data_IF_491462618274
#
_entry.id   IF_491462618274
#
_cell.length_a   1.000
_cell.length_b   1.000
_cell.length_c   1.000
_cell.angle_alpha   90.00
_cell.angle_beta   90.00
_cell.angle_gamma   90.00
#
_symmetry.space_group_name_H-M   'P 1'
#
loop_
_entity.id
_entity.type
_entity.pdbx_description
1 polymer ?
#
# COMPACT_ATOMS: atom_id res chain seq x y z
N UNK A 1 -17.04 10.22 -5.16
CA UNK A 1 -16.50 9.59 -5.86
C UNK A 1 -15.11 8.52 -4.91
N UNK A 2 -14.42 9.69 -4.82
CA UNK A 2 -13.25 9.09 -3.61
C UNK A 2 -13.14 8.39 -2.69
N UNK A 3 -14.10 8.60 -1.85
CA UNK A 3 -14.97 7.41 -0.81
C UNK A 3 -15.13 6.44 -1.09
N UNK A 4 -15.39 6.23 -2.23
CA UNK A 4 -16.36 4.85 -2.65
C UNK A 4 -14.86 4.01 -3.49
N UNK A 5 -13.95 5.01 -4.05
CA UNK A 5 -12.81 4.03 -4.42
C UNK A 5 -12.10 3.37 -3.04
N UNK A 6 -11.59 4.51 -2.28
CA UNK A 6 -11.04 3.72 -0.55
C UNK A 6 -11.69 2.67 0.10
N UNK A 7 -13.12 2.72 -0.21
CA UNK A 7 -13.82 1.77 0.79
C UNK A 7 -13.65 0.25 -0.12
N UNK A 8 -13.81 0.57 -1.78
CA UNK A 8 -13.51 -0.85 -2.55
C UNK A 8 -12.01 -0.80 -2.38
N UNK A 9 -11.09 -0.24 -2.71
CA UNK A 9 -9.76 -0.97 -2.71
C UNK A 9 -9.66 -1.75 -1.07
N UNK A 10 -9.95 -0.90 -0.24
CA UNK A 10 -9.68 -1.78 1.25
C UNK A 10 -10.83 -3.09 1.12
N UNK A 11 -11.68 -3.24 0.66
CA UNK A 11 -12.66 -4.59 0.66
C UNK A 11 -11.69 -5.37 -0.58
N UNK A 12 -11.12 -5.02 -1.44
CA UNK A 12 -10.26 -5.74 -2.50
C UNK A 12 -9.66 -6.76 -1.72
N UNK A 13 -8.40 -5.92 -1.13
CA UNK A 13 -7.13 -6.21 -0.40
C UNK A 13 -7.24 -7.09 0.73
N UNK A 14 -8.41 -6.58 1.25
CA UNK A 14 -8.63 -7.65 2.54
C UNK A 14 -9.41 -8.72 2.04
N UNK A 15 -10.06 -8.63 1.20
CA UNK A 15 -10.32 -9.88 0.28
C UNK A 15 -9.33 -11.06 -0.16
N UNK A 16 -8.38 -10.54 -0.83
CA UNK A 16 -6.97 -11.21 -1.24
C UNK A 16 -6.47 -12.05 0.00
N UNK A 17 -5.92 -11.13 1.29
CA UNK A 17 -5.93 -11.51 2.30
C UNK A 17 -6.47 -12.45 3.16
N UNK A 18 -7.96 -12.71 3.00
CA UNK A 18 -9.02 -12.98 3.83
C UNK A 18 -9.00 -14.95 3.01
N UNK A 19 -8.67 -14.44 1.57
CA UNK A 19 -8.96 -15.72 0.77
C UNK A 19 -7.62 -16.36 1.00
N UNK A 20 -6.41 -15.92 0.92
CA UNK A 20 -4.94 -16.14 1.47
C UNK A 20 -5.13 -16.73 2.59
N UNK A 21 -5.54 -16.15 3.71
CA UNK A 21 -5.34 -16.59 5.04
C UNK A 21 -6.58 -18.01 5.54
N UNK A 22 -7.05 -18.17 4.46
CA UNK A 22 -8.68 -19.22 5.01
C UNK A 22 -7.66 -20.40 3.30
N UNK A 23 -6.81 -20.25 2.72
CA UNK A 23 -5.79 -20.92 2.15
C UNK A 23 -4.59 -21.43 2.60
N UNK A 24 -4.80 -20.99 4.04
CA UNK A 24 -3.42 -21.12 4.97
C UNK A 24 -2.27 -20.32 4.85
N UNK A 25 -2.04 -18.74 3.49
CA UNK A 25 -0.66 -18.02 3.87
C UNK A 25 -1.37 -17.43 4.96
N UNK A 26 -0.42 -17.61 6.17
CA UNK A 26 -0.32 -16.30 6.96
C UNK A 26 0.44 -15.16 7.04
N UNK A 27 0.96 -14.74 6.03
CA UNK A 27 1.37 -13.53 5.53
C UNK A 27 0.51 -12.01 6.51
N UNK A 28 -0.77 -12.23 5.13
CA UNK A 28 -1.32 -10.43 5.69
C UNK A 28 -1.54 -10.67 7.10
N UNK A 29 -2.13 -11.67 7.49
CA UNK A 29 -2.17 -11.78 8.98
C UNK A 29 -1.51 -11.66 9.80
N UNK A 30 -0.07 -11.93 10.06
CA UNK A 30 1.26 -11.73 10.07
C UNK A 30 1.66 -10.16 10.35
N UNK A 31 1.27 -9.83 9.28
CA UNK A 31 1.95 -8.44 8.66
C UNK A 31 0.52 -7.19 9.29
N UNK A 32 -0.89 -7.69 10.34
CA UNK A 32 -1.58 -7.00 10.62
C UNK A 32 -2.11 -6.38 9.64
N UNK A 33 -2.02 -6.62 8.42
CA UNK A 33 -3.10 -5.72 7.13
C UNK A 33 -4.40 -7.08 6.72
N UNK A 34 -4.83 -7.66 7.86
CA UNK A 34 -6.31 -8.83 7.53
C UNK A 34 -6.71 -7.49 8.67
N UNK A 35 -7.38 -6.55 8.29
CA UNK A 35 -8.10 -5.51 8.84
C UNK A 35 -8.76 -4.35 7.78
N UNK A 36 -10.32 -3.72 8.25
CA UNK A 36 -10.80 -2.70 7.14
C UNK A 36 -10.11 -1.16 7.56
N UNK A 37 -9.79 -1.50 8.15
CA UNK A 37 -8.38 0.03 8.61
C UNK A 37 -7.43 0.49 7.41
N UNK A 38 -7.62 1.53 6.77
CA UNK A 38 -7.17 1.64 5.70
C UNK A 38 -5.56 2.21 6.20
N UNK A 39 -5.18 3.00 7.34
CA UNK A 39 -4.08 2.80 7.82
C UNK A 39 -2.89 1.86 7.88
N UNK A 40 -3.46 0.55 8.42
CA UNK A 40 -2.92 -0.81 8.41
C UNK A 40 -2.36 -1.08 6.80
N UNK A 41 -3.02 -0.55 5.87
CA UNK A 41 -2.80 -0.65 4.11
C UNK A 41 -1.60 -0.11 3.77
N UNK A 42 -1.41 1.10 4.36
CA UNK A 42 -0.54 2.41 3.84
C UNK A 42 0.67 1.77 4.26
N UNK A 43 2.21 1.43 3.50
CA UNK A 43 3.43 1.30 3.92
C UNK A 43 4.08 2.75 3.75
N UNK A 44 4.39 3.37 5.14
CA UNK A 44 5.32 4.26 5.03
C UNK A 44 6.27 4.58 4.47
N UNK A 45 7.15 3.28 4.18
CA UNK A 45 8.09 3.14 2.98
C UNK A 45 8.06 4.07 1.86
N UNK A 46 7.20 3.15 0.71
CA UNK A 46 6.53 3.89 -0.42
C UNK A 46 5.93 4.73 -0.56
N UNK A 47 5.05 5.07 0.48
CA UNK A 47 4.28 5.96 0.42
C UNK A 47 4.74 7.49 1.34
N UNK A 48 5.65 7.59 1.62
CA UNK A 48 6.72 8.70 2.28
C UNK A 48 8.14 8.56 1.94
N UNK A 49 9.15 7.78 2.37
CA UNK A 49 10.00 7.61 1.93
C UNK A 49 10.87 7.59 0.57
N UNK A 50 10.15 6.60 -0.26
CA UNK A 50 10.74 6.44 -1.68
C UNK A 50 9.95 7.74 -2.14
N UNK A 51 9.33 8.51 -2.17
CA UNK A 51 8.79 9.65 -3.03
C UNK A 51 9.60 10.81 -2.73
N UNK A 52 9.81 10.65 -1.35
CA UNK A 52 10.88 11.96 -1.17
C UNK A 52 12.30 11.64 -1.32
N UNK A 53 12.73 10.43 -1.34
CA UNK A 53 14.06 10.15 -1.96
C UNK A 53 13.93 10.95 -3.25
N UNK A 54 13.11 10.20 -4.31
CA UNK A 54 12.98 10.53 -5.51
C UNK A 54 12.42 11.65 -5.60
N UNK A 55 11.83 12.50 -5.37
CA UNK A 55 11.92 13.70 -5.17
C UNK A 55 13.20 14.66 -4.31
N UNK A 56 14.19 14.19 -3.68
CA UNK A 56 15.70 14.64 -3.46
C UNK A 56 16.42 14.54 -4.94
N UNK A 57 16.27 13.33 -5.40
CA UNK A 57 17.20 12.93 -6.72
C UNK A 57 16.64 13.75 -7.92
N UNK A 58 15.66 14.23 -7.98
CA UNK A 58 14.99 15.25 -8.57
C UNK A 58 15.06 16.65 -9.09
N UNK A 59 15.15 16.61 -7.13
CA UNK A 59 16.25 18.10 -7.27
C UNK A 59 17.44 18.46 -7.47
N UNK A 60 18.50 17.08 -7.71
CA UNK A 60 19.48 17.20 -7.59
C UNK A 60 19.80 16.96 -9.34
N UNK A 61 18.67 17.15 -10.13
CA UNK A 61 19.16 17.17 -11.60
C UNK A 61 18.67 15.65 -12.17
N UNK A 62 18.66 14.40 -11.82
CA UNK A 62 18.61 13.29 -12.41
C UNK A 62 16.96 12.91 -12.51
N UNK A 63 16.55 13.15 -13.98
CA UNK A 63 15.45 12.23 -14.46
C UNK A 63 15.02 10.87 -13.96
N UNK A 64 13.82 11.53 -13.19
CA UNK A 64 13.41 10.94 -11.70
C UNK A 64 11.81 10.49 -12.63
N UNK A 65 12.01 9.03 -12.78
CA UNK A 65 10.47 8.54 -13.20
C UNK A 65 10.19 7.93 -12.05
N UNK A 66 8.92 8.83 -11.38
CA UNK A 66 7.39 8.93 -10.43
C UNK A 66 6.85 7.56 -10.75
N UNK A 67 7.35 6.19 -10.23
CA UNK A 67 6.60 5.22 -10.23
C UNK A 67 6.13 4.73 -8.70
N UNK A 68 5.03 5.55 -8.37
CA UNK A 68 4.21 4.84 -7.12
C UNK A 68 3.57 3.36 -7.46
N UNK A 69 3.91 2.88 -5.76
CA UNK A 69 3.12 1.70 -6.04
C UNK A 69 2.14 1.72 -5.46
#
# INVERSE_FOLDING_TARGET
MLVGLIIGVIFHEYMHGYVAYRMGDTTAKRAGRLTLDPLAHIDPFGTIILPGILFLFSLMGYGTFIIGY
#
